data_IF_474287037294
#
_entry.id   IF_474287037294
#
_cell.length_a   1.000
_cell.length_b   1.000
_cell.length_c   1.000
_cell.angle_alpha   90.00
_cell.angle_beta   90.00
_cell.angle_gamma   90.00
#
_symmetry.space_group_name_H-M   'P 1'
#
loop_
_entity.id
_entity.type
_entity.pdbx_description
1 polymer ?
#
# COMPACT_ATOMS: atom_id res chain seq x y z
N UNK A 1 -25.54 -40.71 18.94
CA UNK A 1 -25.55 -38.96 19.42
C UNK A 1 -24.00 -38.75 18.94
N UNK A 2 -23.27 -39.39 19.39
CA UNK A 2 -21.75 -39.17 19.43
C UNK A 2 -21.15 -38.58 17.82
N UNK A 3 -21.58 -39.54 16.80
CA UNK A 3 -21.00 -39.15 15.67
C UNK A 3 -21.25 -38.45 14.88
N UNK A 4 -22.66 -37.96 14.72
CA UNK A 4 -22.90 -36.44 14.28
C UNK A 4 -22.32 -35.24 15.32
N UNK A 5 -21.73 -34.98 16.15
CA UNK A 5 -21.21 -34.35 16.60
C UNK A 5 -19.74 -34.20 16.42
N UNK A 6 -19.43 -35.43 15.75
CA UNK A 6 -17.62 -35.23 15.64
C UNK A 6 -17.57 -34.54 14.23
N UNK A 7 -18.58 -35.10 13.01
CA UNK A 7 -19.12 -34.49 12.10
C UNK A 7 -18.82 -33.49 11.74
N UNK A 8 -19.47 -32.46 12.76
CA UNK A 8 -20.38 -31.50 12.22
C UNK A 8 -17.96 -30.42 13.27
N UNK A 9 -17.70 -30.65 14.36
CA UNK A 9 -16.60 -30.47 14.50
C UNK A 9 -15.60 -30.76 13.70
N UNK A 10 -15.28 -31.65 13.06
CA UNK A 10 -14.39 -32.05 11.27
C UNK A 10 -14.80 -31.09 10.38
N UNK A 11 -16.20 -30.48 10.18
CA UNK A 11 -16.38 -29.39 8.93
C UNK A 11 -15.85 -28.23 9.90
N UNK A 12 -15.87 -27.62 10.53
CA UNK A 12 -15.72 -26.32 11.50
C UNK A 12 -14.23 -26.69 11.16
N UNK A 13 -13.23 -27.61 11.23
CA UNK A 13 -12.08 -27.39 11.16
C UNK A 13 -11.17 -27.18 9.78
N UNK A 14 -11.62 -27.85 9.08
CA UNK A 14 -11.36 -28.06 7.50
C UNK A 14 -12.05 -25.67 6.83
N UNK A 15 -12.88 -25.40 7.44
CA UNK A 15 -13.53 -23.71 7.15
C UNK A 15 -11.99 -22.98 7.53
N UNK A 16 -10.90 -23.09 7.95
CA UNK A 16 -9.84 -21.97 8.32
C UNK A 16 -8.92 -21.96 7.06
N UNK A 17 -8.87 -22.38 6.10
CA UNK A 17 -8.13 -22.50 5.30
C UNK A 17 -8.26 -21.44 4.21
N UNK A 18 -8.73 -20.51 4.21
CA UNK A 18 -8.12 -19.84 3.58
C UNK A 18 -7.98 -18.26 3.85
N UNK A 19 -6.80 -18.17 3.33
CA UNK A 19 -5.92 -16.77 2.88
C UNK A 19 -4.46 -17.02 2.91
N UNK A 20 -4.09 -17.74 2.03
CA UNK A 20 -2.93 -17.47 1.65
C UNK A 20 -2.90 -16.25 0.40
N UNK A 21 -2.86 -15.57 0.50
CA UNK A 21 -2.84 -13.92 -0.20
C UNK A 21 -1.80 -14.06 -1.22
N UNK A 22 -1.92 -13.34 -2.27
CA UNK A 22 -1.00 -13.22 -3.47
C UNK A 22 0.48 -12.36 -3.24
N UNK A 23 0.47 -12.32 -1.68
CA UNK A 23 1.38 -10.95 -1.21
C UNK A 23 2.36 -11.79 -0.29
N UNK A 24 3.63 -11.47 -0.19
CA UNK A 24 4.49 -11.69 0.85
C UNK A 24 4.55 -10.66 2.15
N UNK A 25 4.31 -9.20 1.72
CA UNK A 25 4.29 -7.91 2.41
C UNK A 25 2.82 -7.21 2.21
N UNK A 26 2.63 -6.92 3.44
CA UNK A 26 1.77 -5.49 3.21
C UNK A 26 1.43 -4.31 4.44
N UNK A 27 1.70 -3.46 4.34
CA UNK A 27 0.99 -2.42 5.33
C UNK A 27 0.63 -1.49 5.19
N UNK A 28 -0.26 -0.56 5.75
CA UNK A 28 -1.11 0.49 6.12
C UNK A 28 -0.04 0.85 7.28
N UNK A 29 0.06 2.51 6.87
CA UNK A 29 0.68 3.44 7.88
C UNK A 29 -0.89 4.68 7.83
N UNK A 30 -1.91 4.76 8.53
CA UNK A 30 -3.16 5.60 8.78
C UNK A 30 -2.50 6.62 9.26
N UNK A 31 -2.69 7.98 8.60
CA UNK A 31 -2.70 9.16 8.57
C UNK A 31 -3.31 10.17 9.61
N UNK A 32 -3.02 11.08 10.43
CA UNK A 32 -3.73 12.05 11.27
C UNK A 32 -4.67 12.61 10.35
N UNK A 33 -5.89 13.20 11.25
CA UNK A 33 -6.64 14.22 10.71
C UNK A 33 -7.13 13.62 9.21
N UNK A 34 -6.69 12.51 8.24
CA UNK A 34 -6.93 11.89 7.75
C UNK A 34 -6.41 13.20 6.24
N UNK A 35 -4.82 13.60 6.46
CA UNK A 35 -3.88 14.37 5.85
C UNK A 35 -2.48 14.32 5.88
N UNK A 36 -1.52 14.19 4.64
CA UNK A 36 -0.54 14.08 4.63
C UNK A 36 0.33 15.20 4.66
N UNK A 37 1.21 15.82 5.13
CA UNK A 37 1.96 16.27 4.93
C UNK A 37 3.18 15.99 4.05
N UNK A 38 3.78 17.55 4.03
CA UNK A 38 4.74 17.64 3.03
C UNK A 38 6.24 16.87 3.87
N UNK A 39 5.92 17.15 5.46
CA UNK A 39 7.02 16.75 6.29
C UNK A 39 7.09 15.35 6.90
N UNK A 40 5.83 14.57 6.13
CA UNK A 40 6.16 13.42 6.82
C UNK A 40 6.73 12.25 5.82
N UNK A 41 7.36 11.47 6.73
CA UNK A 41 7.77 10.48 5.65
C UNK A 41 7.46 9.25 6.13
N UNK A 42 7.06 8.55 5.06
CA UNK A 42 6.19 7.21 5.20
C UNK A 42 6.82 6.12 5.44
N UNK A 43 7.23 5.92 6.46
CA UNK A 43 8.41 4.69 6.43
C UNK A 43 7.90 3.01 6.33
N UNK A 44 8.58 2.13 5.37
CA UNK A 44 8.36 0.55 5.27
C UNK A 44 9.33 -0.44 5.56
N UNK A 45 9.34 -1.33 6.61
CA UNK A 45 10.74 -1.50 7.37
C UNK A 45 10.52 -3.61 6.13
N UNK A 46 11.23 -3.37 5.33
CA UNK A 46 11.38 -4.72 4.42
C UNK A 46 12.34 -5.93 4.72
N UNK A 47 13.30 -5.21 5.97
CA UNK A 47 14.52 -6.46 6.65
C UNK A 47 13.53 -8.02 6.31
N UNK A 48 14.40 -8.77 5.87
CA UNK A 48 14.32 -10.52 6.19
C UNK A 48 13.52 -10.44 4.68
N UNK A 49 12.59 -9.64 3.87
CA UNK A 49 12.19 -10.21 2.90
C UNK A 49 12.63 -10.49 1.67
N UNK A 50 12.73 -11.25 0.88
CA UNK A 50 13.01 -12.08 -0.57
C UNK A 50 12.43 -11.04 -1.78
N UNK A 51 13.12 -9.95 -2.26
CA UNK A 51 12.47 -8.97 -2.80
C UNK A 51 12.81 -9.59 -3.85
N UNK A 52 13.80 -10.56 -4.29
CA UNK A 52 14.25 -10.84 -5.85
C UNK A 52 12.99 -11.22 -7.14
N UNK A 53 12.66 -10.28 -8.13
CA UNK A 53 12.06 -10.47 -8.94
C UNK A 53 10.24 -10.45 -8.95
N UNK A 54 10.10 -9.45 -7.92
CA UNK A 54 8.89 -9.33 -7.13
C UNK A 54 8.32 -8.13 -7.03
N UNK A 55 7.08 -7.92 -7.62
CA UNK A 55 6.14 -6.58 -8.13
C UNK A 55 5.79 -5.92 -6.57
N UNK A 56 6.18 -5.11 -6.53
CA UNK A 56 5.76 -3.59 -6.07
C UNK A 56 4.57 -2.65 -5.90
N UNK A 57 4.13 -2.70 -5.20
CA UNK A 57 2.67 -1.88 -5.20
C UNK A 57 3.00 -0.96 -4.17
N UNK A 58 2.49 0.49 -4.34
CA UNK A 58 1.82 1.34 -3.39
C UNK A 58 0.65 1.78 -3.12
N UNK A 59 0.10 1.81 -2.51
CA UNK A 59 -1.35 2.41 -2.09
C UNK A 59 -1.89 3.82 -1.36
N UNK A 60 -2.30 4.16 -2.02
CA UNK A 60 -3.18 5.43 -1.60
C UNK A 60 -4.89 5.05 -0.83
N UNK A 61 -5.14 5.63 0.35
CA UNK A 61 -6.33 5.48 0.64
C UNK A 61 -6.88 6.71 1.25
N UNK A 62 -7.81 7.26 0.79
CA UNK A 62 -8.25 8.23 0.07
C UNK A 62 -9.65 8.54 -0.08
N UNK A 63 -10.22 9.96 0.87
CA UNK A 63 -11.75 10.19 0.38
C UNK A 63 -11.67 11.52 -0.61
N UNK A 64 -13.21 11.77 -0.28
CA UNK A 64 -14.03 12.88 -0.91
C UNK A 64 -13.38 14.21 -0.53
N UNK A 65 -12.62 14.14 0.66
CA UNK A 65 -12.23 15.43 0.59
C UNK A 65 -10.13 15.82 -0.13
N UNK A 66 -10.82 15.05 -0.96
CA UNK A 66 -8.92 14.71 -2.07
C UNK A 66 -9.31 15.49 -2.79
N UNK A 67 -8.32 16.39 -3.38
CA UNK A 67 -9.11 17.83 -4.20
C UNK A 67 -8.58 17.60 -5.69
N UNK A 68 -7.51 16.61 -5.56
CA UNK A 68 -6.37 16.23 -7.24
C UNK A 68 -6.89 15.16 -7.64
N UNK A 69 -7.17 15.25 -9.44
CA UNK A 69 -6.90 13.74 -9.45
C UNK A 69 -5.89 13.03 -9.78
N UNK A 70 -5.07 13.41 -9.23
CA UNK A 70 -3.48 12.21 -8.76
C UNK A 70 -2.87 12.65 -7.77
N UNK A 71 -1.90 11.76 -7.23
CA UNK A 71 -1.25 12.20 -6.02
C UNK A 71 0.30 11.63 -6.62
N UNK A 72 1.59 12.43 -6.62
CA UNK A 72 2.86 12.41 -7.20
C UNK A 72 4.03 12.21 -6.01
N UNK A 73 4.20 10.54 -5.55
CA UNK A 73 4.76 9.72 -5.05
C UNK A 73 5.92 9.94 -5.09
N UNK A 74 7.23 10.52 -3.74
CA UNK A 74 8.70 10.16 -4.29
C UNK A 74 8.59 8.96 -3.42
N UNK A 75 9.28 7.80 -3.99
CA UNK A 75 9.89 6.76 -3.32
C UNK A 75 11.33 6.48 -3.54
N UNK A 76 12.03 6.19 -2.17
CA UNK A 76 13.04 6.19 -1.77
C UNK A 76 13.68 4.96 -1.23
N UNK A 77 14.15 3.86 -1.95
CA UNK A 77 14.72 2.56 -0.98
C UNK A 77 15.95 3.01 -1.03
N UNK A 78 16.13 2.04 0.64
CA UNK A 78 17.78 2.25 1.31
C UNK A 78 18.04 0.44 1.86
N UNK A 79 19.39 0.18 1.73
CA UNK A 79 20.16 -0.53 2.57
C UNK A 79 20.14 -0.58 3.73
N UNK A 80 20.59 -1.66 4.49
CA UNK A 80 20.44 -1.91 5.51
C UNK A 80 22.09 -0.68 6.29
N UNK A 81 22.71 -0.39 5.56
CA UNK A 81 23.81 0.93 6.01
C UNK A 81 23.00 2.37 5.67
N UNK A 82 21.77 2.47 4.80
CA UNK A 82 21.23 3.36 4.84
C UNK A 82 21.47 3.92 3.70
N UNK A 83 22.49 3.43 2.54
CA UNK A 83 22.85 3.74 1.08
C UNK A 83 21.12 4.14 0.91
N UNK A 84 21.05 5.09 0.22
CA UNK A 84 20.05 4.70 -0.94
C UNK A 84 20.19 4.16 -2.01
N UNK A 85 18.92 3.72 -2.43
CA UNK A 85 19.31 2.63 -3.59
C UNK A 85 18.50 2.87 -5.25
N UNK A 86 17.71 3.55 -4.97
CA UNK A 86 16.37 4.29 -5.32
C UNK A 86 16.02 5.61 -4.65
N UNK A 87 15.45 6.54 -5.32
CA UNK A 87 15.30 7.68 -5.15
C UNK A 87 14.14 8.05 -6.76
N UNK A 88 12.96 7.97 -6.60
CA UNK A 88 12.26 7.95 -8.31
C UNK A 88 10.57 8.77 -7.43
N UNK A 89 10.32 9.67 -8.60
CA UNK A 89 9.13 9.94 -8.32
C UNK A 89 8.24 9.12 -9.19
N UNK A 90 6.84 8.78 -8.89
CA UNK A 90 5.57 7.90 -9.40
C UNK A 90 4.94 8.94 -9.21
N UNK A 91 3.78 9.11 -10.45
CA UNK A 91 2.78 9.81 -10.78
C UNK A 91 1.27 8.75 -10.57
N UNK A 92 0.72 8.97 -9.62
CA UNK A 92 -0.22 7.98 -9.27
C UNK A 92 -1.62 8.51 -9.20
N UNK A 93 -1.94 8.35 -10.62
CA UNK A 93 -3.67 8.72 -11.27
C UNK A 93 -4.61 8.35 -9.84
N UNK A 94 -5.38 8.57 -9.07
CA UNK A 94 -6.76 8.41 -8.33
C UNK A 94 -7.81 8.49 -9.14
N UNK A 95 -8.04 9.75 -10.07
CA UNK A 95 -9.18 9.72 -10.65
C UNK A 95 -9.10 9.58 -11.89
N UNK A 96 -10.22 8.92 -12.42
CA UNK A 96 -10.43 9.01 -14.22
C UNK A 96 -10.60 10.61 -14.62
N UNK A 97 -9.21 10.89 -16.03
CA UNK A 97 -9.22 12.04 -16.52
C UNK A 97 -10.71 13.05 -17.10
N UNK A 98 -11.44 11.64 -17.96
CA UNK A 98 -12.12 11.92 -18.27
C UNK A 98 -14.08 11.99 -17.10
N UNK A 99 -13.79 11.14 -16.85
CA UNK A 99 -15.56 10.66 -16.28
C UNK A 99 -14.98 11.47 -14.58
N UNK A 100 -13.91 11.80 -13.96
CA UNK A 100 -13.70 12.11 -12.74
C UNK A 100 -14.63 11.02 -11.35
N UNK A 101 -14.55 9.67 -11.91
CA UNK A 101 -14.43 9.14 -11.19
C UNK A 101 -13.32 8.38 -10.18
N UNK A 102 -13.34 7.80 -9.18
CA UNK A 102 -12.33 7.31 -8.12
C UNK A 102 -11.83 6.11 -9.05
N UNK A 103 -10.14 5.90 -8.74
CA UNK A 103 -9.88 4.73 -9.63
C UNK A 103 -9.34 3.54 -8.57
N UNK A 104 -10.31 2.93 -8.35
CA UNK A 104 -9.82 2.41 -6.69
C UNK A 104 -11.07 1.31 -6.20
N UNK A 105 -10.93 0.70 -5.26
CA UNK A 105 -12.15 -0.30 -4.50
C UNK A 105 -12.29 0.75 -3.24
N UNK A 106 -13.57 0.64 -2.67
CA UNK A 106 -13.59 0.98 -1.38
C UNK A 106 -15.29 0.82 -0.96
N UNK A 107 -15.67 1.67 0.05
CA UNK A 107 -16.67 1.23 0.73
C UNK A 107 -17.12 2.54 1.63
N UNK A 108 -17.93 2.85 0.88
CA UNK A 108 -18.89 4.50 1.39
C UNK A 108 -17.59 5.44 0.73
N UNK A 109 -17.36 6.45 1.93
CA UNK A 109 -16.50 7.19 1.23
C UNK A 109 -15.23 7.19 1.06
N UNK A 110 -14.80 5.97 1.39
CA UNK A 110 -13.38 5.73 1.67
C UNK A 110 -12.78 4.57 0.03
N UNK A 111 -11.86 5.15 -0.82
CA UNK A 111 -11.03 4.57 -1.77
C UNK A 111 -9.72 4.18 -1.51
N UNK A 112 -9.68 2.96 -1.86
CA UNK A 112 -8.38 2.22 -1.69
C UNK A 112 -7.88 2.08 -3.20
N UNK A 113 -7.01 2.54 -4.07
CA UNK A 113 -6.10 2.72 -4.97
C UNK A 113 -4.42 1.86 -4.97
N UNK A 114 -4.92 1.08 -5.86
CA UNK A 114 -2.81 0.36 -6.14
C UNK A 114 -2.68 0.66 -6.77
N UNK A 115 -1.37 0.95 -6.99
CA UNK A 115 -0.67 1.51 -8.42
C UNK A 115 0.62 0.04 -8.28
N UNK A 116 1.12 -0.31 -9.22
CA UNK A 116 2.55 -0.96 -9.44
C UNK A 116 3.46 0.14 -9.93
N UNK A 117 4.19 0.17 -9.02
CA UNK A 117 6.20 0.62 -8.77
C UNK A 117 6.40 0.49 -10.33
N UNK A 118 6.85 1.25 -11.30
CA UNK A 118 7.58 1.70 -12.49
C UNK A 118 9.13 0.26 -12.51
N UNK A 119 9.41 0.18 -11.70
CA UNK A 119 10.43 -0.20 -11.54
C UNK A 119 10.62 -1.41 -10.35
N UNK A 120 11.82 -2.38 -10.39
CA UNK A 120 12.12 -3.60 -9.83
C UNK A 120 12.76 -3.15 -8.56
N UNK A 121 12.68 -3.35 -6.93
CA UNK A 121 13.31 -3.17 -5.90
C UNK A 121 14.77 -3.82 -6.11
N UNK A 122 16.07 -3.11 -5.97
CA UNK A 122 16.79 -3.77 -5.45
C UNK A 122 16.79 -5.25 -4.73
N UNK A 123 17.22 -6.00 -4.60
CA UNK A 123 17.21 -7.35 -3.39
C UNK A 123 17.67 -6.95 -2.51
N UNK A 124 18.91 -6.19 -2.35
CA UNK A 124 19.35 -5.14 -0.86
C UNK A 124 18.54 -4.54 -0.43
N UNK A 125 17.27 -4.08 -0.72
CA UNK A 125 16.63 -2.90 -0.17
C UNK A 125 16.35 -3.54 1.28
N UNK A 126 16.25 -2.85 1.80
CA UNK A 126 15.99 -3.08 3.71
C UNK A 126 14.92 -2.16 4.34
N UNK A 127 15.11 -0.56 3.78
CA UNK A 127 13.05 0.07 3.69
C UNK A 127 13.29 0.71 2.36
N UNK A 128 12.09 1.14 2.72
CA UNK A 128 11.15 2.40 1.88
C UNK A 128 10.23 3.39 2.31
N UNK A 129 10.78 4.53 2.06
CA UNK A 129 10.37 5.77 1.93
C UNK A 129 9.14 5.96 1.50
N UNK A 130 7.64 6.76 2.13
CA UNK A 130 7.06 7.56 0.70
C UNK A 130 6.90 8.65 1.34
N UNK A 131 7.12 9.51 0.16
CA UNK A 131 7.12 11.04 0.74
C UNK A 131 5.95 11.37 -0.22
N UNK A 132 4.93 12.41 0.21
CA UNK A 132 4.26 13.45 -0.95
C UNK A 132 5.04 14.28 -1.56
N UNK A 133 4.47 14.11 -3.08
CA UNK A 133 5.44 15.52 -4.00
C UNK A 133 4.45 16.26 -4.64
N UNK A 134 3.24 16.56 -4.30
CA UNK A 134 2.49 17.74 -4.10
C UNK A 134 3.03 18.94 -4.12
N UNK A 135 2.34 20.22 -4.64
CA UNK A 135 3.66 21.72 -4.52
C UNK A 135 2.09 21.93 -3.35
N UNK A 136 1.73 21.25 -2.06
CA UNK A 136 1.23 21.70 -1.05
C UNK A 136 1.76 21.11 -0.14
N UNK A 137 1.51 21.83 1.14
CA UNK A 137 2.10 21.54 2.64
C UNK A 137 1.62 20.46 2.92
N UNK A 138 -0.04 20.43 2.99
CA UNK A 138 -0.87 19.28 3.48
C UNK A 138 -2.36 18.84 2.29
N UNK A 139 -1.43 17.97 2.10
CA UNK A 139 -2.94 16.99 1.49
C UNK A 139 -4.20 16.44 2.40
N UNK A 140 -4.91 16.91 2.16
CA UNK A 140 -6.40 16.47 3.23
C UNK A 140 -6.82 15.72 1.82
N UNK A 141 -7.52 14.73 2.93
CA UNK A 141 -8.27 13.78 2.64
C UNK A 141 -7.30 12.50 1.85
N UNK A 142 -6.19 12.26 2.72
CA UNK A 142 -5.33 11.16 2.81
C UNK A 142 -5.48 10.24 3.74
N UNK A 143 -5.93 9.03 3.72
CA UNK A 143 -6.60 8.30 4.97
C UNK A 143 -5.56 7.68 5.69
N UNK A 144 -4.91 6.96 4.52
CA UNK A 144 -3.62 6.22 5.15
C UNK A 144 -2.82 5.62 3.38
N UNK A 145 -1.53 5.46 3.64
CA UNK A 145 -0.52 5.13 2.73
C UNK A 145 0.08 3.83 2.62
N UNK A 146 0.43 3.29 1.72
CA UNK A 146 0.47 1.68 1.81
C UNK A 146 1.26 1.21 0.78
N UNK A 147 2.37 -0.09 1.50
CA UNK A 147 3.14 -0.99 0.30
C UNK A 147 2.60 -2.23 0.64
N UNK A 148 2.94 -2.73 -0.72
CA UNK A 148 2.72 -4.12 -0.83
C UNK A 148 3.70 -4.65 -2.02
N UNK A 149 3.71 -5.76 -1.61
CA UNK A 149 5.05 -6.66 -2.71
C UNK A 149 4.31 -7.93 -2.35
N UNK A 150 3.82 -8.46 -3.96
CA UNK A 150 3.24 -9.67 -4.49
C UNK A 150 4.42 -10.96 -4.18
N UNK A 151 3.84 -12.01 -4.21
CA UNK A 151 4.22 -13.48 -4.30
C UNK A 151 5.23 -13.73 -5.09
#
# INVERSE_FOLDING_TARGET
MNKLRIIGLLFLILGLNSCSGDRIFEEFKVLDQAAWNATDSINFDLNSLDLASRTSLIAIRFNESYKFSNCYVRIISKDSSNLILENRLVNMPLFDSKSGKPLGKGFGNTITKYDTIPFQLNPRTSSIILLQYMREDQLSGIEAVGFKILR
#
